data_IF_898242618954
#
_entry.id   IF_898242618954
#
_cell.length_a   1.000
_cell.length_b   1.000
_cell.length_c   1.000
_cell.angle_alpha   90.00
_cell.angle_beta   90.00
_cell.angle_gamma   90.00
#
_symmetry.space_group_name_H-M   'P 1'
#
loop_
_entity.id
_entity.type
_entity.pdbx_description
1 polymer ?
#
# COMPACT_ATOMS: atom_id res chain seq x y z
N UNK A 1 2.25 -55.93 -23.84
CA UNK A 1 2.57 -55.07 -22.41
C UNK A 1 3.65 -54.26 -22.66
N UNK A 2 3.45 -53.49 -23.71
CA UNK A 2 4.05 -52.26 -24.06
C UNK A 2 3.43 -50.67 -24.24
N UNK A 3 2.06 -50.84 -23.99
CA UNK A 3 1.61 -49.31 -23.91
C UNK A 3 1.60 -49.02 -22.71
N UNK A 4 1.45 -49.95 -21.65
CA UNK A 4 1.38 -49.53 -20.51
C UNK A 4 2.53 -48.57 -19.82
N UNK A 5 3.65 -49.10 -20.07
CA UNK A 5 5.11 -48.63 -19.59
C UNK A 5 4.91 -46.96 -20.47
N UNK A 6 4.31 -47.01 -21.36
CA UNK A 6 4.62 -45.96 -22.49
C UNK A 6 3.37 -44.94 -21.64
N UNK A 7 2.47 -45.08 -21.01
CA UNK A 7 1.24 -44.25 -20.76
C UNK A 7 1.97 -43.43 -19.28
N UNK A 8 2.27 -44.57 -18.57
CA UNK A 8 3.05 -44.96 -17.18
C UNK A 8 4.35 -43.64 -17.56
N UNK A 9 5.22 -43.81 -18.74
CA UNK A 9 6.19 -42.88 -18.77
C UNK A 9 5.93 -41.72 -18.57
N UNK A 10 4.62 -41.48 -19.98
CA UNK A 10 4.02 -40.13 -20.28
C UNK A 10 3.37 -39.09 -18.94
N UNK A 11 2.60 -40.00 -18.18
CA UNK A 11 2.43 -39.39 -17.09
C UNK A 11 3.24 -39.30 -15.77
N UNK A 12 4.28 -40.06 -15.69
CA UNK A 12 5.50 -39.85 -15.03
C UNK A 12 6.29 -38.35 -15.59
N UNK A 13 6.50 -38.40 -16.91
CA UNK A 13 6.93 -37.31 -17.45
C UNK A 13 6.18 -35.96 -17.24
N UNK A 14 4.87 -35.74 -17.32
CA UNK A 14 4.14 -34.42 -16.93
C UNK A 14 3.73 -34.30 -15.88
N UNK A 15 3.92 -35.26 -14.99
CA UNK A 15 4.22 -35.10 -13.50
C UNK A 15 5.42 -34.50 -12.92
N UNK A 16 6.26 -35.05 -13.51
CA UNK A 16 7.76 -34.36 -12.92
C UNK A 16 8.01 -32.99 -13.94
N UNK A 17 7.26 -32.52 -14.78
CA UNK A 17 7.30 -31.32 -15.37
C UNK A 17 6.35 -30.21 -14.50
N UNK A 18 5.39 -30.73 -14.10
CA UNK A 18 3.81 -29.78 -13.03
C UNK A 18 4.86 -29.58 -11.69
N UNK A 19 5.36 -30.37 -10.75
CA UNK A 19 6.00 -30.20 -9.41
C UNK A 19 6.78 -28.90 -9.05
N UNK A 20 7.96 -28.81 -10.26
CA UNK A 20 9.02 -27.42 -9.63
C UNK A 20 7.85 -25.94 -9.84
N UNK A 21 6.63 -26.34 -10.93
CA UNK A 21 5.91 -25.16 -10.74
C UNK A 21 4.94 -25.01 -9.75
N UNK A 22 4.38 -26.07 -9.19
CA UNK A 22 3.43 -26.21 -7.50
C UNK A 22 4.35 -26.00 -6.94
N UNK A 23 5.89 -25.77 -6.77
CA UNK A 23 6.63 -25.50 -5.66
C UNK A 23 6.91 -24.38 -5.96
N UNK A 24 7.00 -23.74 -6.71
CA UNK A 24 6.93 -21.79 -7.11
C UNK A 24 6.05 -21.32 -6.80
N UNK A 25 4.90 -21.46 -7.24
CA UNK A 25 3.31 -21.26 -7.19
C UNK A 25 2.99 -21.40 -5.55
N UNK A 26 3.45 -22.22 -4.50
CA UNK A 26 3.09 -22.28 -3.23
C UNK A 26 4.43 -21.62 -2.54
N UNK A 27 5.62 -21.39 -2.83
CA UNK A 27 6.88 -20.67 -2.38
C UNK A 27 6.09 -18.77 -2.91
N UNK A 28 5.58 -18.48 -4.20
CA UNK A 28 5.32 -17.48 -4.12
C UNK A 28 4.22 -16.99 -3.13
N UNK A 29 3.08 -17.98 -2.81
CA UNK A 29 1.99 -17.73 -1.89
C UNK A 29 3.00 -17.95 -0.14
N UNK A 30 3.06 -18.69 -0.59
CA UNK A 30 3.74 -18.08 1.60
C UNK A 30 5.02 -16.90 1.26
N UNK A 31 5.47 -16.44 0.29
CA UNK A 31 6.12 -15.24 0.45
C UNK A 31 5.44 -14.20 0.50
N UNK A 32 4.06 -13.80 0.11
CA UNK A 32 3.11 -13.03 0.17
C UNK A 32 2.68 -12.79 1.68
N UNK A 33 2.55 -14.09 1.90
CA UNK A 33 1.80 -14.13 3.15
C UNK A 33 3.40 -13.78 3.91
N UNK A 34 4.26 -14.11 4.11
CA UNK A 34 5.65 -13.37 4.59
C UNK A 34 5.56 -11.77 4.90
N UNK A 35 5.24 -11.16 3.99
CA UNK A 35 5.16 -9.76 3.09
C UNK A 35 4.03 -9.07 3.91
N UNK A 36 2.95 -9.94 4.00
CA UNK A 36 1.87 -8.87 5.40
C UNK A 36 2.04 -9.38 6.36
N UNK A 37 2.75 -10.40 6.96
CA UNK A 37 3.06 -10.22 8.05
C UNK A 37 4.36 -9.81 8.30
N UNK A 38 4.76 -9.15 7.61
CA UNK A 38 6.45 -7.97 7.56
C UNK A 38 5.75 -6.38 7.71
N UNK A 39 4.52 -6.19 6.69
CA UNK A 39 3.68 -4.98 7.04
C UNK A 39 2.66 -5.29 8.08
N UNK A 40 2.25 -5.86 9.06
CA UNK A 40 1.69 -6.33 9.83
C UNK A 40 2.62 -5.67 11.33
N UNK A 41 3.91 -6.72 10.92
CA UNK A 41 4.73 -6.09 12.29
C UNK A 41 5.77 -4.67 12.26
N UNK A 42 5.77 -3.90 10.84
CA UNK A 42 6.41 -3.10 10.72
C UNK A 42 5.25 -2.04 11.45
N UNK A 43 3.62 -2.55 11.14
CA UNK A 43 2.42 -1.19 11.75
C UNK A 43 2.48 -1.38 13.31
N UNK A 44 3.25 -2.79 14.07
CA UNK A 44 2.67 -3.07 15.50
C UNK A 44 4.38 -1.97 15.75
N UNK A 45 5.10 -2.26 15.17
CA UNK A 45 6.96 -1.29 15.54
C UNK A 45 6.10 0.34 15.51
N UNK A 46 5.51 0.92 14.54
CA UNK A 46 5.25 1.73 14.39
C UNK A 46 4.08 2.48 15.53
N UNK A 47 2.73 1.91 15.87
CA UNK A 47 1.97 1.93 16.59
C UNK A 47 2.83 2.05 18.52
N UNK A 48 3.80 1.08 18.39
CA UNK A 48 4.50 0.85 19.61
C UNK A 48 5.53 2.51 19.91
N UNK A 49 6.28 3.10 18.84
CA UNK A 49 6.76 3.99 18.72
C UNK A 49 5.98 5.68 18.75
N UNK A 50 4.69 5.39 18.44
CA UNK A 50 3.71 6.51 18.71
C UNK A 50 3.19 6.27 19.70
N UNK A 51 2.92 5.34 20.67
CA UNK A 51 2.66 5.02 22.20
C UNK A 51 3.87 5.49 22.91
N UNK A 52 5.35 5.50 22.98
CA UNK A 52 6.47 5.60 23.43
C UNK A 52 6.59 7.26 23.18
N UNK A 53 6.02 7.94 21.89
CA UNK A 53 6.17 9.51 22.07
C UNK A 53 5.29 9.99 22.87
N UNK A 54 3.89 9.74 22.62
CA UNK A 54 2.78 10.36 23.51
C UNK A 54 3.17 10.62 24.66
N UNK A 55 4.00 9.21 25.65
CA UNK A 55 4.34 8.88 26.94
C UNK A 55 5.39 10.42 26.99
N UNK A 56 6.19 10.21 26.25
CA UNK A 56 7.35 11.73 26.33
C UNK A 56 6.80 12.71 26.47
N UNK A 57 5.62 13.06 25.36
CA UNK A 57 4.88 14.43 25.15
C UNK A 57 4.17 14.53 26.99
N UNK A 58 3.31 13.62 27.42
CA UNK A 58 2.58 13.78 28.76
C UNK A 58 3.57 14.21 29.72
N UNK A 59 4.72 13.45 29.63
CA UNK A 59 5.92 13.62 30.67
C UNK A 59 6.34 15.19 30.83
N UNK A 60 6.32 15.81 29.40
CA UNK A 60 6.93 17.06 28.92
C UNK A 60 6.03 17.83 29.44
N UNK A 61 4.52 17.81 29.38
CA UNK A 61 3.41 18.77 29.79
C UNK A 61 3.31 18.75 31.22
N UNK A 62 3.28 17.19 31.75
CA UNK A 62 3.48 17.35 33.48
C UNK A 62 4.50 18.16 33.83
N UNK A 63 5.98 17.72 33.41
CA UNK A 63 6.81 18.77 33.88
C UNK A 63 6.75 20.53 33.58
N UNK A 64 6.37 21.19 32.74
CA UNK A 64 5.33 22.70 32.88
C UNK A 64 5.04 22.89 33.39
N UNK A 65 3.53 21.68 33.44
CA UNK A 65 2.64 22.45 34.32
C UNK A 65 3.28 22.53 36.15
N UNK A 66 3.90 21.49 36.61
CA UNK A 66 4.66 21.58 38.01
C UNK A 66 5.72 22.35 37.84
N UNK A 67 6.06 23.28 37.19
CA UNK A 67 7.10 24.43 36.96
C UNK A 67 5.73 25.84 36.97
N UNK A 68 5.12 25.69 35.72
CA UNK A 68 3.90 26.86 36.61
C UNK A 68 3.17 26.71 37.47
N UNK A 69 2.96 25.49 38.38
CA UNK A 69 2.38 25.44 39.56
C UNK A 69 3.49 25.78 40.39
N UNK A 70 4.77 25.74 40.79
CA UNK A 70 5.48 26.19 41.29
C UNK A 70 5.70 27.88 41.46
N UNK A 71 5.82 28.56 40.22
CA UNK A 71 5.39 29.70 40.17
C UNK A 71 4.33 30.28 40.58
N UNK A 72 3.10 30.23 40.18
CA UNK A 72 2.15 30.40 40.96
C UNK A 72 2.06 29.88 42.33
N UNK A 73 2.29 29.65 42.64
CA UNK A 73 2.60 29.28 43.97
C UNK A 73 3.83 30.58 44.90
N UNK A 74 4.30 30.50 44.49
CA UNK A 74 5.41 31.66 44.45
C UNK A 74 4.81 33.08 44.44
N UNK A 75 4.14 33.52 43.33
CA UNK A 75 3.40 34.64 42.66
C UNK A 75 2.35 35.00 44.31
N UNK A 76 1.75 33.83 44.31
CA UNK A 76 0.38 33.82 45.11
C UNK A 76 0.82 34.19 46.82
N UNK A 77 2.33 33.59 47.12
CA UNK A 77 2.52 33.47 48.80
C UNK A 77 3.11 35.08 48.64
N UNK A 78 3.44 35.71 47.33
CA UNK A 78 4.44 37.03 47.09
C UNK A 78 2.77 38.44 47.47
N UNK A 79 2.19 37.92 47.23
CA UNK A 79 0.83 38.50 46.67
C UNK A 79 0.06 38.48 48.33
N UNK A 80 0.12 37.34 48.76
CA UNK A 80 -1.13 37.52 50.07
C UNK A 80 0.31 38.03 50.89
N UNK A 81 1.58 37.55 50.55
CA UNK A 81 2.34 38.58 52.10
C UNK A 81 1.81 40.23 51.61
N UNK A 82 2.26 40.70 50.49
CA UNK A 82 1.80 42.18 50.47
C UNK A 82 0.44 42.60 50.37
N UNK A 83 -0.45 41.94 50.66
CA UNK A 83 -1.62 42.30 51.11
C UNK A 83 -1.88 42.34 52.33
N UNK A 84 -0.85 41.42 53.44
CA UNK A 84 -0.71 41.69 54.64
C UNK A 84 -0.31 42.58 55.37
N UNK A 85 0.84 43.06 54.56
CA UNK A 85 1.42 44.28 55.13
C UNK A 85 0.99 45.36 54.36
N UNK A 86 0.43 45.65 53.92
CA UNK A 86 -0.58 46.81 53.50
C UNK A 86 -1.59 47.16 54.79
N UNK A 87 -1.61 48.38 55.07
CA UNK A 87 -2.60 49.02 56.30
C UNK A 87 -4.01 48.98 55.74
N UNK A 88 -4.04 49.38 54.25
CA UNK A 88 -5.66 49.56 53.49
C UNK A 88 -5.40 48.46 52.21
N UNK A 89 -5.69 47.10 52.42
CA UNK A 89 -5.60 46.47 50.82
C UNK A 89 -7.29 46.97 49.85
N UNK A 90 -7.06 47.40 48.65
CA UNK A 90 -7.31 47.67 47.88
C UNK A 90 -8.41 46.37 47.35
N UNK A 91 -9.80 46.62 47.43
CA UNK A 91 -10.66 45.54 46.43
C UNK A 91 -10.08 44.67 45.39
N UNK A 92 -9.36 45.81 44.58
CA UNK A 92 -8.24 45.09 43.19
C UNK A 92 -7.31 44.12 43.90
N UNK A 93 -6.48 44.91 44.91
CA UNK A 93 -5.55 43.66 45.55
C UNK A 93 -6.12 41.85 45.95
N UNK A 94 -7.23 41.98 46.15
CA UNK A 94 -8.23 41.09 47.45
C UNK A 94 -8.75 40.10 46.20
N UNK A 95 -9.53 40.87 45.02
CA UNK A 95 -9.58 40.16 43.88
C UNK A 95 -8.35 39.07 43.00
N UNK A 96 -7.26 40.36 42.95
CA UNK A 96 -5.71 39.50 42.39
C UNK A 96 -5.64 38.62 43.19
N UNK A 97 -5.61 38.22 44.42
CA UNK A 97 -5.34 37.32 45.66
C UNK A 97 -5.84 36.25 45.26
N UNK A 98 -7.37 36.17 45.12
CA UNK A 98 -8.62 35.29 45.03
C UNK A 98 -8.51 34.38 43.52
N UNK A 99 -8.05 35.29 42.77
CA UNK A 99 -7.63 34.79 41.35
C UNK A 99 -6.09 34.17 41.53
N UNK A 100 -5.81 34.42 42.14
CA UNK A 100 -4.10 33.67 41.85
C UNK A 100 -4.44 32.62 42.68
N UNK A 101 -4.69 32.58 43.88
CA UNK A 101 -5.78 31.14 44.28
C UNK A 101 -6.87 29.96 43.83
N UNK A 102 -7.21 30.82 42.99
CA UNK A 102 -8.46 29.94 41.96
C UNK A 102 -7.39 29.35 41.09
N UNK A 103 -6.29 30.11 40.20
CA UNK A 103 -5.29 29.66 39.17
C UNK A 103 -4.48 28.61 39.77
N UNK A 104 -3.88 28.63 40.95
CA UNK A 104 -2.99 27.37 42.01
C UNK A 104 -3.73 26.21 42.10
N UNK A 105 -5.46 26.40 42.52
CA UNK A 105 -6.12 25.20 42.54
C UNK A 105 -6.56 24.42 41.27
N UNK A 106 -6.59 25.37 40.14
CA UNK A 106 -6.80 24.71 38.80
C UNK A 106 -5.32 23.75 38.37
N UNK A 107 -4.52 24.44 38.48
CA UNK A 107 -2.80 23.68 38.20
C UNK A 107 -2.78 22.82 39.17
N UNK A 108 -3.17 22.74 40.24
CA UNK A 108 -3.34 21.60 41.19
C UNK A 108 -3.85 20.58 40.75
N UNK A 109 -5.43 20.55 40.32
CA UNK A 109 -5.75 19.33 39.80
C UNK A 109 -5.59 18.63 38.49
N UNK A 110 -5.50 20.27 37.71
CA UNK A 110 -4.27 19.62 36.64
C UNK A 110 -3.42 19.44 36.77
N UNK A 111 -2.14 19.26 36.83
CA UNK A 111 -1.21 18.16 37.18
C UNK A 111 -1.41 17.00 38.12
N UNK A 112 -2.53 16.91 39.10
CA UNK A 112 -3.16 15.44 40.01
C UNK A 112 -3.62 14.53 38.22
N UNK A 113 -4.52 15.27 37.56
CA UNK A 113 -5.41 14.41 36.12
C UNK A 113 -3.86 14.06 35.50
N UNK A 114 -2.83 14.56 34.95
CA UNK A 114 -1.74 14.24 34.11
C UNK A 114 -1.12 13.46 35.08
N UNK A 115 -0.54 12.91 36.28
CA UNK A 115 0.08 12.36 37.20
C UNK A 115 -0.53 11.02 36.55
N UNK A 116 -2.05 11.00 36.45
CA UNK A 116 -2.89 9.82 36.91
C UNK A 116 -2.39 9.02 35.42
N UNK A 117 -2.83 10.07 34.08
CA UNK A 117 -2.79 9.27 33.04
C UNK A 117 -1.29 9.24 32.49
N UNK A 118 -0.04 9.76 33.23
CA UNK A 118 1.11 9.05 33.05
C UNK A 118 1.25 7.64 33.83
N UNK A 119 0.60 7.45 34.75
CA UNK A 119 0.59 6.26 35.20
C UNK A 119 -0.26 5.02 34.21
N UNK A 120 -0.51 5.86 34.01
CA UNK A 120 -1.88 4.75 32.87
C UNK A 120 -1.07 4.18 31.67
N UNK A 121 -0.94 5.47 31.05
CA UNK A 121 0.09 5.39 29.88
C UNK A 121 1.07 4.68 30.40
N UNK A 122 2.16 4.60 31.75
CA UNK A 122 3.35 4.12 31.88
C UNK A 122 2.85 2.35 32.05
N UNK A 123 1.50 1.75 32.51
CA UNK A 123 1.14 0.46 32.77
C UNK A 123 1.16 0.30 31.04
N UNK A 124 0.37 0.76 30.48
CA UNK A 124 0.48 0.49 28.72
C UNK A 124 1.51 0.19 28.39
N UNK A 125 2.58 0.75 28.75
CA UNK A 125 4.24 0.81 28.19
C UNK A 125 4.83 -0.75 28.54
N UNK A 126 4.97 -0.97 29.86
CA UNK A 126 4.80 -2.22 30.32
C UNK A 126 3.86 -3.22 29.76
N UNK A 127 2.91 -3.13 29.43
CA UNK A 127 2.11 -4.24 29.21
C UNK A 127 2.33 -4.60 27.43
N UNK A 128 3.33 -3.58 26.91
CA UNK A 128 3.75 -3.90 25.66
C UNK A 128 5.18 -4.18 26.10
N UNK A 129 6.12 -4.47 26.77
CA UNK A 129 7.26 -4.79 27.39
C UNK A 129 8.61 -3.53 26.96
N UNK A 130 7.79 -2.25 26.98
CA UNK A 130 8.73 -1.18 26.80
C UNK A 130 8.93 -0.84 28.00
N UNK A 131 10.07 -0.84 28.49
CA UNK A 131 10.55 -0.50 29.91
C UNK A 131 10.56 1.42 30.01
N UNK A 132 9.91 2.11 30.98
CA UNK A 132 9.77 3.38 30.82
C UNK A 132 10.62 4.22 31.25
N UNK A 133 12.11 3.55 31.87
CA UNK A 133 13.30 4.11 32.29
C UNK A 133 14.17 3.98 31.48
N UNK A 134 14.03 3.61 30.37
CA UNK A 134 15.17 3.13 29.23
C UNK A 134 14.00 3.76 27.70
N UNK A 135 13.02 4.82 27.72
CA UNK A 135 12.72 5.14 26.46
C UNK A 135 13.56 5.62 25.52
N UNK A 136 14.07 6.38 25.62
CA UNK A 136 15.44 6.64 24.47
C UNK A 136 15.86 5.80 23.92
N UNK A 137 16.67 4.98 24.35
CA UNK A 137 17.22 3.58 23.90
C UNK A 137 16.01 2.71 23.30
N UNK A 138 15.17 2.46 23.68
CA UNK A 138 13.73 1.61 23.38
C UNK A 138 13.52 1.99 22.06
N UNK A 139 12.97 3.50 22.23
CA UNK A 139 13.01 4.25 21.12
C UNK A 139 13.87 4.33 19.64
N UNK A 140 15.32 4.11 20.19
CA UNK A 140 16.36 4.08 19.60
C UNK A 140 15.90 2.09 18.55
N UNK A 141 15.76 1.14 19.37
CA UNK A 141 15.63 -0.01 19.32
C UNK A 141 14.58 -0.56 18.19
N UNK A 142 13.49 0.35 18.21
CA UNK A 142 12.12 0.22 17.38
C UNK A 142 12.40 0.87 16.08
N UNK A 143 13.05 2.18 16.54
CA UNK A 143 13.71 3.04 14.84
C UNK A 143 14.27 2.16 14.26
N UNK A 144 15.13 1.22 14.87
CA UNK A 144 16.42 0.21 14.12
C UNK A 144 15.57 -1.18 13.64
N UNK A 145 14.90 -1.40 14.26
CA UNK A 145 13.85 -2.54 14.27
C UNK A 145 12.95 -2.26 12.78
N UNK A 146 12.28 -1.05 13.24
CA UNK A 146 11.55 -0.67 11.75
C UNK A 146 12.07 -0.29 10.52
N UNK A 147 13.38 0.48 10.38
CA UNK A 147 14.20 0.29 9.32
C UNK A 147 14.89 -0.99 9.33
N UNK A 148 15.10 -2.09 9.72
CA UNK A 148 15.20 -3.07 9.23
C UNK A 148 14.21 -4.15 8.54
N UNK A 149 13.36 -3.93 9.15
CA UNK A 149 12.32 -4.79 8.83
C UNK A 149 11.68 -4.22 7.15
N UNK A 150 11.67 -2.88 7.31
CA UNK A 150 10.94 -2.04 5.77
C UNK A 150 12.15 -2.47 5.00
N UNK A 151 13.79 -2.54 5.21
CA UNK A 151 14.56 -3.31 4.37
C UNK A 151 14.30 -4.83 3.86
N UNK A 152 13.67 -5.61 4.96
CA UNK A 152 13.17 -7.16 4.42
C UNK A 152 11.78 -6.66 3.52
N UNK A 153 11.66 -5.71 3.69
CA UNK A 153 9.98 -5.97 2.94
C UNK A 153 9.71 -5.55 1.45
N UNK A 154 11.09 -4.18 1.44
CA UNK A 154 11.86 -4.32 -0.07
C UNK A 154 12.19 -5.26 -0.34
N UNK A 155 13.45 -5.84 0.10
CA UNK A 155 13.37 -7.20 -0.76
C UNK A 155 12.50 -8.18 -1.26
N UNK A 156 12.03 -8.61 0.15
CA UNK A 156 10.86 -10.02 -0.11
C UNK A 156 9.83 -9.41 -1.16
N UNK A 157 9.70 -8.15 -1.59
CA UNK A 157 8.59 -7.33 -2.63
C UNK A 157 9.09 -7.67 -4.37
N UNK A 158 11.05 -7.33 -4.15
CA UNK A 158 11.77 -7.55 -4.96
C UNK A 158 11.42 -9.15 -5.64
N UNK A 159 11.88 -9.91 -4.56
CA UNK A 159 11.81 -11.23 -4.78
C UNK A 159 10.55 -12.25 -5.23
N UNK A 160 9.18 -11.41 -4.74
CA UNK A 160 7.90 -11.67 -5.70
C UNK A 160 7.87 -11.00 -6.79
N UNK A 161 8.20 -10.18 -7.06
CA UNK A 161 8.22 -9.71 -8.53
C UNK A 161 8.89 -10.17 -9.55
N UNK A 162 10.55 -10.33 -9.36
CA UNK A 162 11.12 -11.45 -10.24
C UNK A 162 10.24 -12.76 -9.95
N UNK A 163 10.07 -13.35 -9.08
CA UNK A 163 9.48 -14.50 -9.28
C UNK A 163 7.75 -14.84 -10.19
N UNK A 164 7.11 -13.48 -9.99
CA UNK A 164 6.00 -13.55 -10.46
C UNK A 164 6.35 -12.99 -11.82
N UNK A 165 7.39 -12.36 -12.17
CA UNK A 165 7.75 -12.36 -14.09
C UNK A 165 7.83 -13.31 -14.77
N UNK A 166 9.15 -14.48 -13.98
CA UNK A 166 9.52 -15.51 -14.25
C UNK A 166 7.81 -16.78 -14.53
N UNK A 167 7.06 -16.54 -13.42
CA UNK A 167 5.76 -17.52 -13.24
C UNK A 167 4.92 -17.15 -14.80
N UNK A 168 4.71 -15.62 -15.24
CA UNK A 168 4.18 -15.36 -16.21
C UNK A 168 4.67 -15.96 -17.87
N UNK A 169 6.37 -15.44 -17.69
CA UNK A 169 6.98 -15.91 -18.75
C UNK A 169 6.32 -17.36 -19.11
N UNK A 170 6.52 -18.14 -17.85
CA UNK A 170 6.79 -19.72 -17.97
C UNK A 170 5.28 -20.05 -18.61
N UNK A 171 3.81 -19.43 -17.46
CA UNK A 171 2.53 -19.46 -17.93
C UNK A 171 2.37 -19.08 -19.48
N UNK A 172 2.62 -18.46 -19.63
CA UNK A 172 2.81 -17.97 -21.64
C UNK A 172 3.38 -18.79 -22.51
N UNK A 173 4.65 -19.31 -21.98
CA UNK A 173 5.32 -20.64 -22.94
C UNK A 173 4.57 -21.73 -22.43
N UNK A 174 3.61 -22.59 -21.49
CA UNK A 174 2.74 -23.18 -21.38
C UNK A 174 1.35 -23.18 -21.98
N UNK A 175 1.04 -22.12 -22.41
CA UNK A 175 -0.35 -22.11 -22.96
C UNK A 175 -0.14 -21.87 -24.73
N UNK A 176 1.11 -21.59 -25.35
CA UNK A 176 1.82 -21.79 -26.40
C UNK A 176 1.71 -23.07 -26.75
N UNK A 177 2.50 -23.71 -25.41
CA UNK A 177 2.32 -25.63 -25.76
C UNK A 177 1.59 -26.41 -25.45
N UNK A 178 0.56 -25.98 -24.96
CA UNK A 178 -0.88 -26.77 -24.51
C UNK A 178 -1.42 -25.92 -26.25
N UNK A 179 -1.26 -25.26 -26.55
CA UNK A 179 -1.94 -24.87 -28.11
C UNK A 179 -1.90 -25.49 -29.01
N UNK A 180 -0.18 -25.28 -29.23
CA UNK A 180 0.57 -26.53 -29.96
C UNK A 180 0.15 -27.94 -29.60
N UNK A 181 0.24 -28.86 -28.69
CA UNK A 181 -0.30 -30.15 -28.42
C UNK A 181 -1.72 -30.24 -28.53
N UNK A 182 -2.36 -29.50 -28.48
CA UNK A 182 -4.34 -29.33 -29.15
C UNK A 182 -4.26 -29.36 -30.56
N UNK A 183 -2.82 -28.24 -31.22
CA UNK A 183 -2.82 -28.36 -33.03
C UNK A 183 -2.42 -29.92 -33.32
N UNK A 184 -1.07 -30.69 -32.66
CA UNK A 184 -0.85 -31.82 -32.84
C UNK A 184 -1.55 -32.98 -32.83
N UNK A 185 -2.26 -32.37 -31.50
CA UNK A 185 -3.19 -33.90 -31.10
C UNK A 185 -4.46 -33.65 -31.78
N UNK A 186 -5.21 -32.99 -32.38
CA UNK A 186 -5.99 -32.72 -33.50
C UNK A 186 -5.74 -33.14 -35.10
N UNK A 187 -4.04 -33.22 -35.22
CA UNK A 187 -3.07 -34.19 -36.52
C UNK A 187 -3.27 -35.25 -36.39
N UNK A 188 -2.92 -36.09 -35.26
CA UNK A 188 -2.72 -37.03 -35.05
C UNK A 188 -3.77 -38.69 -34.53
N UNK A 189 -5.33 -37.31 -34.06
CA UNK A 189 -6.46 -38.19 -34.14
C UNK A 189 -7.65 -38.44 -35.37
N UNK A 190 -6.36 -38.14 -36.30
CA UNK A 190 -7.08 -38.56 -37.90
C UNK A 190 -8.59 -38.54 -38.57
N UNK A 191 -8.68 -37.24 -38.59
CA UNK A 191 -9.46 -36.80 -39.28
C UNK A 191 -9.09 -35.94 -40.44
N UNK A 192 -9.44 -36.98 -41.71
CA UNK A 192 -8.78 -35.55 -43.17
C UNK A 192 -9.79 -34.85 -43.15
N UNK A 193 -8.98 -33.38 -42.92
CA UNK A 193 -9.54 -32.29 -43.35
C UNK A 193 -8.16 -31.42 -44.40
N UNK A 194 -8.26 -31.55 -45.34
CA UNK A 194 -7.66 -31.03 -46.51
C UNK A 194 -7.63 -29.67 -46.28
N UNK A 195 -6.61 -29.38 -47.13
CA UNK A 195 -6.08 -27.91 -47.22
C UNK A 195 -7.55 -26.78 -48.02
N UNK A 196 -8.69 -26.29 -47.40
CA UNK A 196 -10.07 -25.87 -47.75
C UNK A 196 -9.84 -24.29 -46.90
N UNK A 197 -8.89 -23.65 -47.46
CA UNK A 197 -9.18 -22.21 -47.28
C UNK A 197 -10.32 -21.66 -48.20
N UNK A 198 -11.95 -22.12 -47.34
CA UNK A 198 -13.07 -21.43 -47.99
C UNK A 198 -13.18 -20.43 -46.80
N UNK A 199 -14.04 -19.14 -47.55
CA UNK A 199 -14.68 -18.01 -46.86
C UNK A 199 -15.61 -18.16 -46.10
N UNK A 200 -15.44 -18.23 -44.65
CA UNK A 200 -16.66 -18.35 -43.78
C UNK A 200 -16.24 -19.09 -42.43
N UNK A 201 -14.70 -19.19 -42.30
CA UNK A 201 -14.20 -19.41 -40.91
C UNK A 201 -13.72 -18.76 -39.67
N UNK A 202 -13.48 -17.48 -40.03
CA UNK A 202 -12.89 -16.45 -39.36
C UNK A 202 -13.27 -15.71 -37.79
N UNK A 203 -14.73 -16.26 -37.37
CA UNK A 203 -14.81 -15.61 -36.16
C UNK A 203 -14.97 -16.53 -35.60
N UNK A 204 -14.13 -17.64 -35.27
CA UNK A 204 -13.86 -18.70 -33.92
C UNK A 204 -12.68 -18.70 -33.55
N UNK A 205 -11.99 -18.57 -33.90
CA UNK A 205 -10.01 -18.60 -34.07
C UNK A 205 -9.59 -17.17 -33.05
N UNK A 206 -10.55 -16.12 -33.16
CA UNK A 206 -10.28 -14.88 -32.11
C UNK A 206 -10.55 -14.80 -30.42
N UNK A 207 -11.44 -15.86 -29.93
CA UNK A 207 -11.49 -15.76 -28.83
C UNK A 207 -10.44 -16.58 -27.56
N UNK A 208 -9.04 -16.70 -27.94
CA UNK A 208 -8.59 -17.36 -27.69
C UNK A 208 -7.10 -16.25 -27.50
N UNK A 209 -7.31 -15.05 -28.38
CA UNK A 209 -6.38 -13.96 -28.70
C UNK A 209 -7.00 -12.36 -28.04
N UNK A 210 -7.84 -12.77 -27.30
CA UNK A 210 -8.61 -11.50 -27.10
C UNK A 210 -8.13 -10.70 -26.30
N UNK A 211 -7.18 -11.06 -25.17
CA UNK A 211 -7.10 -9.43 -24.37
C UNK A 211 -6.05 -8.15 -25.33
N UNK A 212 -5.27 -9.18 -26.31
CA UNK A 212 -4.99 -8.32 -27.01
C UNK A 212 -5.25 -7.41 -28.79
N UNK A 213 -6.54 -8.28 -28.97
CA UNK A 213 -7.40 -7.97 -30.22
C UNK A 213 -8.45 -6.80 -29.26
N UNK A 214 -9.19 -6.93 -28.55
CA UNK A 214 -9.88 -5.94 -28.01
C UNK A 214 -8.99 -4.66 -27.68
N UNK A 215 -8.32 -4.34 -27.40
CA UNK A 215 -7.31 -3.45 -26.90
C UNK A 215 -6.59 -2.68 -28.44
N UNK A 216 -6.18 -3.51 -29.36
CA UNK A 216 -5.71 -3.45 -30.35
C UNK A 216 -6.83 -2.82 -31.43
N UNK A 217 -7.98 -3.14 -31.14
CA UNK A 217 -9.58 -2.47 -31.75
C UNK A 217 -9.93 -0.94 -31.64
N UNK A 218 -9.79 -1.26 -29.59
CA UNK A 218 -10.39 0.26 -29.33
C UNK A 218 -8.92 1.28 -29.40
N UNK A 219 -7.73 0.84 -29.65
CA UNK A 219 -6.61 1.47 -30.18
C UNK A 219 -6.57 2.04 -31.29
N UNK A 220 -7.06 1.37 -32.25
CA UNK A 220 -7.28 1.34 -34.00
C UNK A 220 -8.48 2.49 -33.81
N UNK A 221 -9.16 2.67 -33.03
CA UNK A 221 -10.36 3.65 -33.34
C UNK A 221 -10.07 4.47 -32.62
N UNK A 222 -9.37 4.48 -31.69
CA UNK A 222 -9.03 5.82 -31.02
C UNK A 222 -8.35 6.68 -32.12
N UNK A 223 -7.14 6.12 -32.67
CA UNK A 223 -6.44 6.18 -33.66
C UNK A 223 -6.74 7.19 -34.97
N UNK A 224 -8.00 6.66 -35.15
CA UNK A 224 -8.77 6.83 -36.66
C UNK A 224 -9.60 8.30 -36.18
N UNK A 225 -10.02 8.48 -35.18
CA UNK A 225 -11.05 9.35 -34.50
C UNK A 225 -10.24 10.90 -34.00
N UNK A 226 -8.37 10.07 -33.79
CA UNK A 226 -7.64 11.61 -33.45
C UNK A 226 -6.85 12.12 -34.79
N UNK A 227 -7.07 11.24 -35.89
CA UNK A 227 -6.54 11.30 -37.32
C UNK A 227 -5.41 11.17 -37.24
N UNK A 228 -4.82 9.91 -36.43
CA UNK A 228 -3.56 9.54 -35.89
C UNK A 228 -3.07 8.97 -37.12
N UNK A 229 -0.97 9.23 -37.79
CA UNK A 229 -0.55 7.71 -38.17
C UNK A 229 -0.54 6.61 -37.48
N UNK A 230 -0.42 5.40 -38.31
CA UNK A 230 0.33 4.36 -38.04
C UNK A 230 1.30 4.03 -36.65
N UNK A 231 1.36 4.02 -35.52
CA UNK A 231 2.71 4.38 -34.55
C UNK A 231 3.53 5.48 -34.21
N UNK A 232 1.99 6.55 -34.22
CA UNK A 232 2.40 7.91 -33.92
C UNK A 232 2.86 7.53 -32.40
N UNK A 233 4.37 8.36 -32.10
CA UNK A 233 4.27 8.74 -30.60
C UNK A 233 3.32 9.19 -30.06
N UNK A 234 2.18 10.16 -30.05
CA UNK A 234 1.44 9.98 -29.24
C UNK A 234 0.42 9.10 -28.92
N UNK A 235 -0.08 8.25 -30.07
CA UNK A 235 -0.81 7.10 -29.59
C UNK A 235 0.13 6.53 -28.96
N UNK A 236 1.12 5.91 -28.93
CA UNK A 236 1.76 5.29 -27.99
C UNK A 236 1.75 5.59 -26.71
N UNK A 237 1.95 6.99 -26.79
CA UNK A 237 1.65 7.74 -25.21
C UNK A 237 0.68 7.12 -24.73
N UNK A 238 -0.41 7.49 -25.32
CA UNK A 238 -2.15 7.07 -25.21
C UNK A 238 -2.27 5.80 -24.37
N UNK A 239 -1.81 4.69 -25.19
CA UNK A 239 -1.64 3.21 -25.19
C UNK A 239 -0.48 3.02 -23.73
N UNK A 240 0.43 3.72 -23.66
CA UNK A 240 1.02 3.38 -22.49
C UNK A 240 0.70 4.06 -21.15
N UNK A 241 -0.51 4.85 -21.45
CA UNK A 241 -1.13 5.38 -20.73
C UNK A 241 -2.37 4.75 -19.53
N UNK A 242 -2.45 4.47 -20.56
CA UNK A 242 -4.11 3.36 -20.55
C UNK A 242 -3.43 1.81 -20.20
N UNK A 243 -2.17 1.65 -20.31
CA UNK A 243 -1.68 0.17 -19.32
C UNK A 243 -1.11 0.92 -17.94
N UNK A 244 -0.59 1.82 -18.22
CA UNK A 244 -0.29 2.60 -16.37
C UNK A 244 -1.39 2.76 -15.93
N UNK A 245 -2.51 2.87 -16.00
CA UNK A 245 -3.73 3.30 -15.39
C UNK A 245 -4.23 1.72 -15.13
N UNK A 246 -4.34 1.06 -16.01
CA UNK A 246 -4.67 -0.10 -15.68
C UNK A 246 -3.67 -0.99 -14.34
N UNK A 247 -2.12 -1.00 -14.16
CA UNK A 247 -1.76 -1.63 -13.28
C UNK A 247 -1.89 -0.42 -12.08
N UNK A 248 -2.53 0.97 -11.81
CA UNK A 248 -2.87 1.11 -10.59
C UNK A 248 -4.48 0.62 -9.74
N UNK A 249 -4.74 -0.25 -10.90
CA UNK A 249 -6.10 -1.07 -10.20
C UNK A 249 -7.54 -0.52 -10.61
N UNK A 250 -7.56 0.71 -10.82
CA UNK A 250 -8.93 1.54 -11.08
C UNK A 250 -9.76 0.91 -12.23
N UNK A 251 -9.53 1.18 -13.02
CA UNK A 251 -9.85 0.26 -14.46
C UNK A 251 -8.95 -0.43 -15.32
N UNK A 252 -10.06 -1.17 -16.28
CA UNK A 252 -8.85 -2.14 -16.97
C UNK A 252 -8.45 -1.46 -18.39
N UNK A 253 -7.46 -1.59 -19.09
CA UNK A 253 -6.63 -0.80 -20.01
C UNK A 253 -7.66 -0.54 -21.53
N UNK A 254 -8.66 -1.56 -21.73
CA UNK A 254 -10.03 -1.16 -22.34
C UNK A 254 -10.71 -0.33 -22.01
N UNK A 255 -10.93 -0.54 -20.57
CA UNK A 255 -11.92 0.84 -20.34
C UNK A 255 -11.12 2.25 -20.45
N UNK A 256 -10.14 2.42 -20.04
CA UNK A 256 -9.42 3.54 -19.91
C UNK A 256 -9.18 4.07 -21.80
N UNK A 257 -8.76 3.27 -22.73
CA UNK A 257 -9.35 3.37 -24.30
C UNK A 257 -10.46 3.68 -24.55
N UNK A 258 -11.51 3.32 -23.43
CA UNK A 258 -12.51 3.78 -24.60
C UNK A 258 -12.95 5.28 -23.91
N UNK A 259 -12.37 5.30 -22.66
CA UNK A 259 -12.80 7.20 -21.89
C UNK A 259 -12.43 7.88 -22.82
N UNK A 260 -10.71 7.31 -23.30
CA UNK A 260 -10.27 8.44 -24.65
C UNK A 260 -10.58 8.39 -25.61
N UNK A 261 -11.11 7.84 -26.45
CA UNK A 261 -12.05 7.60 -27.44
C UNK A 261 -13.69 8.65 -27.17
N UNK A 262 -14.31 8.47 -26.06
CA UNK A 262 -15.33 9.31 -25.87
C UNK A 262 -14.68 11.04 -25.64
N UNK A 263 -13.49 11.42 -25.22
CA UNK A 263 -13.12 12.25 -25.08
C UNK A 263 -12.39 12.68 -27.10
N UNK A 264 -12.16 12.13 -27.33
CA UNK A 264 -11.73 12.12 -28.94
C UNK A 264 -12.85 12.61 -29.82
N UNK A 265 -13.91 11.67 -29.46
CA UNK A 265 -15.30 11.69 -30.22
C UNK A 265 -15.97 13.58 -29.69
N UNK A 266 -15.56 13.86 -28.43
CA UNK A 266 -15.52 15.31 -28.06
C UNK A 266 -14.92 16.39 -28.59
N UNK A 267 -13.98 15.99 -29.15
CA UNK A 267 -13.72 16.74 -29.88
C UNK A 267 -12.32 17.25 -29.06
N UNK A 268 -11.30 17.14 -28.69
CA UNK A 268 -10.09 16.37 -27.91
C UNK A 268 -9.07 16.62 -28.66
N UNK A 269 -8.05 17.00 -28.23
CA UNK A 269 -6.83 16.77 -28.90
C UNK A 269 -5.99 15.16 -28.12
N UNK A 270 -5.17 14.98 -28.72
CA UNK A 270 -4.14 13.54 -27.89
C UNK A 270 -3.69 13.60 -27.06
N UNK A 271 -3.13 15.52 -27.17
CA UNK A 271 -2.64 16.14 -25.60
C UNK A 271 -3.28 16.37 -24.45
N UNK A 272 -4.63 17.15 -25.21
CA UNK A 272 -5.50 17.27 -24.18
C UNK A 272 -6.11 15.82 -22.99
N UNK A 273 -6.54 14.59 -23.85
CA UNK A 273 -6.28 13.44 -23.32
C UNK A 273 -5.44 12.77 -22.74
N UNK A 274 -4.04 13.32 -23.06
CA UNK A 274 -2.98 12.61 -22.21
C UNK A 274 -3.03 13.58 -20.81
N UNK A 275 -3.60 14.70 -20.68
CA UNK A 275 -3.26 15.78 -19.76
C UNK A 275 -4.77 15.56 -18.35
N UNK A 276 -6.01 15.17 -19.22
CA UNK A 276 -6.84 15.17 -18.68
C UNK A 276 -6.95 13.79 -17.63
N UNK A 277 -6.50 12.49 -17.82
CA UNK A 277 -6.32 11.44 -16.85
C UNK A 277 -5.55 11.18 -16.36
N UNK A 278 -4.26 12.48 -16.23
CA UNK A 278 -3.37 11.93 -15.97
C UNK A 278 -3.89 13.38 -13.97
N UNK A 279 -5.06 13.85 -13.77
CA UNK A 279 -5.72 14.67 -13.07
C UNK A 279 -6.58 14.01 -11.92
N UNK A 280 -6.70 12.79 -12.23
CA UNK A 280 -7.60 12.09 -11.03
C UNK A 280 -6.98 11.20 -9.99
N UNK A 281 -5.95 11.89 -9.57
CA UNK A 281 -5.34 11.26 -8.36
C UNK A 281 -5.11 11.87 -7.00
N UNK A 282 -6.41 13.20 -6.92
CA UNK A 282 -7.09 13.73 -5.75
C UNK A 282 -8.03 13.13 -5.11
#
# INVERSE_FOLDING_TARGET
>A
MSNNTSIQALLNAVSNAVRPFSALENASKNLKIEIQQTQEGIAALDEQLAQVSRFRQSSRDLAATRQQLQAAKADTAALALAFKNSANPTRQQAAALDEARKSVSALQIQSGALRLSLQQQRQALLAADIAPRNLARAQQQLKQSAAQANLKMVAQQQTLQQTTDRQDKLNQTRERYRKGQALAGQIRSGSSMVLDVAKSGVQRAASLLRPGYAFAEASSQLQSTLGLENNAPQLQALQAQARSLSHSGSFSAIEVVQQQLALAQAGSSADEIFGTNAGGAD
#
